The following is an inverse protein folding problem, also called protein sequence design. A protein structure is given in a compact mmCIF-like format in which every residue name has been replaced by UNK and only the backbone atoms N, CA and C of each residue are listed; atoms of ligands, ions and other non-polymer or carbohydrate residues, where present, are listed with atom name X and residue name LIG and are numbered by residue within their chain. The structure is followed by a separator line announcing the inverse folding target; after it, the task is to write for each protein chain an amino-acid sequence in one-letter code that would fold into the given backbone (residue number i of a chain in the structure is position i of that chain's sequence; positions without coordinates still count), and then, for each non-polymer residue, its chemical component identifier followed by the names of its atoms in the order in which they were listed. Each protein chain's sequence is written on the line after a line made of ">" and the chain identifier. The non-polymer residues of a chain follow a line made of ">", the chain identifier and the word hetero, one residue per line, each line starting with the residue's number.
data_IF_614232339505
#
_entry.id   IF_614232339505
#
_cell.length_a   1.000
_cell.length_b   1.000
_cell.length_c   1.000
_cell.angle_alpha   90.00
_cell.angle_beta   90.00
_cell.angle_gamma   90.00
#
_symmetry.space_group_name_H-M   'P 1'
#
loop_
_entity.id
_entity.type
_entity.pdbx_description
1 polymer ?
#
# COMPACT_ATOMS: atom_id res chain seq x y z
N UNK A 6 -20.52 -12.28 -23.99
CA UNK A 6 -20.56 -12.32 -22.52
C UNK A 6 -19.17 -12.38 -21.91
N UNK A 7 -18.28 -13.16 -22.53
CA UNK A 7 -16.92 -13.29 -22.02
C UNK A 7 -16.20 -11.95 -22.05
N UNK A 8 -16.40 -11.17 -23.11
CA UNK A 8 -15.83 -9.83 -23.20
C UNK A 8 -16.15 -9.01 -21.96
N UNK A 9 -17.45 -8.81 -21.70
CA UNK A 9 -17.87 -7.97 -20.58
C UNK A 9 -17.43 -8.56 -19.25
N UNK A 10 -17.54 -9.88 -19.10
CA UNK A 10 -17.15 -10.51 -17.84
C UNK A 10 -15.68 -10.27 -17.54
N UNK A 11 -14.80 -10.55 -18.51
CA UNK A 11 -13.37 -10.38 -18.28
C UNK A 11 -13.00 -8.92 -18.10
N UNK A 12 -13.63 -8.02 -18.86
CA UNK A 12 -13.33 -6.59 -18.70
C UNK A 12 -13.72 -6.09 -17.32
N UNK A 13 -14.92 -6.46 -16.85
CA UNK A 13 -15.35 -6.05 -15.51
C UNK A 13 -14.45 -6.65 -14.44
N UNK A 14 -14.05 -7.91 -14.62
CA UNK A 14 -13.17 -8.55 -13.64
C UNK A 14 -11.82 -7.84 -13.58
N UNK A 15 -11.26 -7.49 -14.73
CA UNK A 15 -9.99 -6.77 -14.76
C UNK A 15 -10.12 -5.39 -14.13
N UNK A 16 -11.22 -4.68 -14.40
CA UNK A 16 -11.42 -3.37 -13.79
C UNK A 16 -11.52 -3.47 -12.28
N UNK A 17 -12.29 -4.45 -11.78
CA UNK A 17 -12.40 -4.63 -10.34
C UNK A 17 -11.06 -4.98 -9.72
N UNK A 18 -10.29 -5.83 -10.40
CA UNK A 18 -8.95 -6.16 -9.91
C UNK A 18 -8.08 -4.92 -9.84
N UNK A 19 -8.15 -4.06 -10.86
CA UNK A 19 -7.34 -2.84 -10.86
C UNK A 19 -7.72 -1.92 -9.70
N UNK A 20 -9.03 -1.75 -9.45
CA UNK A 20 -9.44 -0.93 -8.32
C UNK A 20 -8.94 -1.51 -7.00
N UNK A 21 -9.07 -2.83 -6.83
CA UNK A 21 -8.59 -3.46 -5.61
C UNK A 21 -7.09 -3.26 -5.44
N UNK A 22 -6.34 -3.36 -6.54
CA UNK A 22 -4.91 -3.05 -6.50
C UNK A 22 -4.69 -1.63 -6.01
N UNK A 23 -5.51 -0.69 -6.48
CA UNK A 23 -5.36 0.69 -6.04
C UNK A 23 -5.56 0.86 -4.55
N UNK A 24 -6.65 0.30 -4.01
CA UNK A 24 -6.90 0.45 -2.58
C UNK A 24 -5.81 -0.24 -1.76
N UNK A 25 -5.39 -1.43 -2.20
CA UNK A 25 -4.34 -2.15 -1.50
C UNK A 25 -3.05 -1.34 -1.48
N UNK A 26 -2.70 -0.73 -2.62
CA UNK A 26 -1.49 0.08 -2.69
C UNK A 26 -1.56 1.27 -1.75
N UNK A 27 -2.71 1.95 -1.70
CA UNK A 27 -2.85 3.07 -0.77
C UNK A 27 -2.63 2.61 0.67
N UNK A 28 -3.26 1.50 1.04
CA UNK A 28 -3.17 1.05 2.43
C UNK A 28 -1.75 0.62 2.79
N UNK A 29 -1.07 -0.10 1.88
CA UNK A 29 0.28 -0.54 2.21
C UNK A 29 1.22 0.65 2.25
N UNK A 30 0.99 1.65 1.40
CA UNK A 30 1.80 2.86 1.46
C UNK A 30 1.68 3.51 2.83
N UNK A 31 0.45 3.62 3.33
CA UNK A 31 0.26 4.22 4.66
C UNK A 31 0.97 3.39 5.73
N UNK A 32 0.78 2.07 5.69
CA UNK A 32 1.32 1.20 6.74
C UNK A 32 2.85 1.23 6.72
N UNK A 33 3.44 1.13 5.53
CA UNK A 33 4.89 1.10 5.39
C UNK A 33 5.49 2.44 5.79
N UNK A 34 4.85 3.55 5.40
CA UNK A 34 5.31 4.84 5.85
C UNK A 34 5.33 4.94 7.36
N UNK A 35 4.26 4.48 8.02
CA UNK A 35 4.21 4.54 9.47
C UNK A 35 5.31 3.71 10.11
N UNK A 36 5.49 2.47 9.65
CA UNK A 36 6.46 1.59 10.30
C UNK A 36 7.89 2.07 10.07
N UNK A 37 8.20 2.54 8.86
CA UNK A 37 9.54 3.05 8.62
C UNK A 37 9.77 4.33 9.41
N UNK A 38 8.73 5.16 9.55
CA UNK A 38 8.87 6.36 10.35
C UNK A 38 9.18 6.07 11.80
N UNK A 39 8.46 5.12 12.40
CA UNK A 39 8.72 4.79 13.81
C UNK A 39 10.12 4.19 13.96
N UNK A 40 10.51 3.30 13.04
CA UNK A 40 11.84 2.71 13.14
C UNK A 40 12.94 3.75 13.00
N UNK A 41 12.80 4.67 12.04
CA UNK A 41 13.80 5.71 11.85
C UNK A 41 13.85 6.66 13.04
N UNK A 42 12.69 7.01 13.60
CA UNK A 42 12.67 7.84 14.79
C UNK A 42 13.42 7.17 15.93
N UNK A 43 13.13 5.89 16.18
CA UNK A 43 13.84 5.17 17.24
C UNK A 43 15.34 5.18 17.00
N UNK A 44 15.76 4.83 15.78
CA UNK A 44 17.19 4.71 15.50
C UNK A 44 17.91 6.04 15.65
N UNK A 45 17.37 7.10 15.03
CA UNK A 45 18.03 8.40 15.08
C UNK A 45 18.05 8.95 16.50
N UNK A 46 16.92 8.88 17.21
CA UNK A 46 16.88 9.41 18.57
C UNK A 46 17.82 8.65 19.49
N UNK A 47 17.90 7.32 19.34
CA UNK A 47 18.79 6.54 20.19
C UNK A 47 20.25 6.85 19.90
N UNK A 48 20.65 6.85 18.62
CA UNK A 48 22.07 7.00 18.32
C UNK A 48 22.54 8.43 18.53
N UNK A 49 21.75 9.41 18.09
CA UNK A 49 22.20 10.80 18.13
C UNK A 49 22.42 11.27 19.56
N UNK A 50 21.57 10.85 20.49
CA UNK A 50 21.74 11.19 21.89
C UNK A 50 22.97 10.49 22.48
#
# INVERSE_FOLDING_TARGET
>A
AEGDDPAKAAFDSLQASATEYIGYAWAMVVVIVGATIGIKLFKKFTSKAS
#
